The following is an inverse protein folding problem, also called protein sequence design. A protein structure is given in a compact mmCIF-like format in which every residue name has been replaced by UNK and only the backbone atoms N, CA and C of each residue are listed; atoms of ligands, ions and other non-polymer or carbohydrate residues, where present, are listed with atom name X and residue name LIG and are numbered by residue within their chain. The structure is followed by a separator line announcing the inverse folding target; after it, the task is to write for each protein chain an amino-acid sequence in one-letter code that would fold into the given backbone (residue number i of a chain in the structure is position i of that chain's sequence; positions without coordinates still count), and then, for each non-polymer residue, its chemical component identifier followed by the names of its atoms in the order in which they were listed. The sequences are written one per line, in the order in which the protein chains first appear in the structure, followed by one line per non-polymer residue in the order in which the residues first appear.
data_IF_238620254293
#
_entry.id   IF_238620254293
#
_cell.length_a   1.000
_cell.length_b   1.000
_cell.length_c   1.000
_cell.angle_alpha   90.00
_cell.angle_beta   90.00
_cell.angle_gamma   90.00
#
_symmetry.space_group_name_H-M   'P 1'
#
loop_
_entity.id
_entity.type
_entity.pdbx_description
1 polymer ?
#
# COMPACT_ATOMS: atom_id res chain seq x y z
N UNK A 1 52.45 4.05 49.30
CA UNK A 1 52.05 2.21 48.27
C UNK A 1 50.69 2.97 48.65
N UNK A 2 49.82 3.20 47.18
CA UNK A 2 48.75 3.43 47.04
C UNK A 2 48.54 2.25 46.24
N UNK A 3 47.25 1.59 46.80
CA UNK A 3 46.65 0.71 45.83
C UNK A 3 45.54 1.15 44.68
N UNK A 4 45.53 0.68 43.32
CA UNK A 4 44.99 1.38 42.28
C UNK A 4 43.78 -0.17 42.14
N UNK A 5 42.53 0.00 42.84
CA UNK A 5 41.18 -0.47 42.23
C UNK A 5 40.86 -0.58 40.97
N UNK A 6 41.01 -2.15 40.37
CA UNK A 6 39.90 -1.87 39.00
C UNK A 6 38.67 -1.97 38.82
N UNK A 7 37.86 -1.14 38.48
CA UNK A 7 36.34 -1.92 38.37
C UNK A 7 36.51 -2.14 37.24
N UNK A 8 35.94 -3.23 36.67
CA UNK A 8 35.50 -4.04 35.26
C UNK A 8 34.31 -3.74 35.47
N UNK A 9 33.90 -3.23 34.29
CA UNK A 9 32.05 -2.45 33.59
C UNK A 9 32.48 -3.00 33.07
N UNK A 10 30.93 -4.29 32.70
CA UNK A 10 30.84 -5.26 31.89
C UNK A 10 29.58 -4.31 31.37
N UNK A 11 29.71 -4.60 30.04
CA UNK A 11 28.81 -3.99 28.91
C UNK A 11 27.75 -4.97 28.87
N UNK A 12 26.58 -4.71 29.19
CA UNK A 12 25.34 -5.72 28.46
C UNK A 12 25.11 -5.54 27.80
N UNK A 13 25.29 -5.74 26.11
CA UNK A 13 25.35 -5.26 25.01
C UNK A 13 24.06 -5.61 25.10
N UNK A 14 22.69 -5.64 25.14
CA UNK A 14 21.36 -6.31 24.89
C UNK A 14 21.18 -5.89 23.22
N UNK A 15 21.68 -7.14 22.81
CA UNK A 15 21.20 -7.25 21.10
C UNK A 15 19.84 -7.26 20.62
N UNK A 16 19.26 -6.04 20.90
CA UNK A 16 17.62 -5.79 20.57
C UNK A 16 17.85 -5.68 19.04
N UNK A 17 17.22 -6.93 18.92
CA UNK A 17 17.09 -7.65 17.25
C UNK A 17 15.34 -7.27 17.42
N UNK A 18 15.64 -5.88 16.36
CA UNK A 18 14.20 -4.95 16.10
C UNK A 18 13.65 -6.00 14.92
N UNK A 19 12.91 -6.49 15.66
CA UNK A 19 11.53 -7.14 14.79
C UNK A 19 11.23 -5.96 14.02
N UNK A 20 11.90 -6.76 12.35
CA UNK A 20 11.12 -5.76 11.10
C UNK A 20 9.86 -6.16 11.31
N UNK A 21 8.96 -5.24 11.24
CA UNK A 21 7.75 -4.81 10.84
C UNK A 21 6.75 -5.83 9.49
N UNK A 22 5.89 -5.83 9.78
CA UNK A 22 5.10 -7.16 8.66
C UNK A 22 5.01 -6.12 7.64
N UNK A 23 5.23 -6.55 6.41
CA UNK A 23 4.81 -5.86 4.72
C UNK A 23 3.83 -5.94 4.86
N UNK A 24 3.12 -4.63 4.92
CA UNK A 24 1.70 -4.31 4.02
C UNK A 24 1.87 -4.72 2.56
N UNK A 25 1.62 -5.23 1.82
CA UNK A 25 1.07 -5.79 0.62
C UNK A 25 -0.06 -4.73 0.25
N UNK A 26 0.04 -4.17 -1.53
CA UNK A 26 -0.37 -3.33 -2.04
C UNK A 26 -1.25 -4.20 -2.44
N UNK A 27 -1.59 -4.96 -2.63
CA UNK A 27 -2.92 -6.17 -2.95
C UNK A 27 -4.30 -5.83 -2.07
N UNK A 28 -3.78 -6.06 -0.70
CA UNK A 28 -4.93 -5.67 0.56
C UNK A 28 -5.21 -4.26 0.10
N UNK A 29 -4.38 -3.19 0.08
CA UNK A 29 -4.87 -1.56 -0.12
C UNK A 29 -5.72 -1.69 -1.40
N UNK A 30 -5.21 -2.03 -2.42
CA UNK A 30 -6.22 -2.36 -3.29
C UNK A 30 -7.65 -2.94 -3.66
N UNK A 31 -7.91 -4.35 -2.75
CA UNK A 31 -8.94 -4.43 -2.67
C UNK A 31 -9.92 -3.76 -1.45
N UNK A 32 -9.47 -3.06 -0.53
CA UNK A 32 -10.21 -1.87 0.58
C UNK A 32 -10.35 -0.88 0.06
N UNK A 33 -9.92 -0.57 -1.30
CA UNK A 33 -9.90 0.75 -1.80
C UNK A 33 -10.87 0.63 -2.59
N UNK A 34 -10.81 -0.82 -3.56
CA UNK A 34 -11.96 -1.25 -4.58
C UNK A 34 -13.50 -1.25 -3.86
N UNK A 35 -13.34 -1.68 -2.31
CA UNK A 35 -14.24 -1.81 -1.73
C UNK A 35 -14.96 -0.08 -1.19
N UNK A 36 -14.31 0.07 -1.16
CA UNK A 36 -14.44 1.35 -0.71
C UNK A 36 -15.50 2.30 -1.77
N UNK A 37 -14.70 2.28 -2.64
CA UNK A 37 -15.22 2.65 -4.25
C UNK A 37 -16.67 2.42 -4.47
N UNK A 38 -16.99 1.22 -4.32
CA UNK A 38 -18.45 0.35 -4.38
C UNK A 38 -19.16 0.89 -3.61
N UNK A 39 -18.96 0.86 -2.02
CA UNK A 39 -19.83 1.25 -1.38
C UNK A 39 -20.47 2.71 -1.51
N UNK A 40 -19.42 3.50 -1.99
CA UNK A 40 -19.34 5.01 -2.20
C UNK A 40 -20.41 5.48 -3.64
N UNK A 41 -20.35 4.39 -4.30
CA UNK A 41 -21.65 4.30 -5.80
C UNK A 41 -20.85 4.87 -6.63
N UNK A 42 -19.75 4.67 -6.90
CA UNK A 42 -19.10 5.06 -7.88
C UNK A 42 -18.78 4.08 -9.06
N UNK A 43 -18.44 5.02 -10.05
CA UNK A 43 -18.41 3.85 -11.46
C UNK A 43 -17.23 2.85 -11.31
N UNK A 44 -16.60 2.62 -10.09
CA UNK A 44 -15.61 1.86 -10.09
C UNK A 44 -16.04 0.26 -11.08
N UNK A 45 -15.06 -0.38 -11.90
CA UNK A 45 -15.09 -1.76 -12.21
C UNK A 45 -14.38 -2.04 -11.59
N UNK A 46 -13.00 -2.26 -11.19
CA UNK A 46 -12.25 -3.00 -10.74
C UNK A 46 -11.08 -1.85 -9.58
N UNK A 47 -10.07 -2.16 -9.16
CA UNK A 47 -8.94 -1.78 -8.47
C UNK A 47 -8.19 -3.43 -8.53
N UNK A 48 -6.71 -3.26 -9.14
CA UNK A 48 -5.85 -4.08 -8.65
C UNK A 48 -4.22 -3.37 -8.39
N UNK A 49 -3.66 -4.20 -7.54
CA UNK A 49 -1.78 -3.89 -7.38
C UNK A 49 -1.36 -3.90 -9.04
N UNK A 50 -0.67 -3.20 -9.47
CA UNK A 50 -0.29 -2.60 -10.70
C UNK A 50 0.99 -3.93 -11.49
N UNK A 51 1.57 -4.70 -10.10
CA UNK A 51 2.72 -5.86 -10.69
C UNK A 51 1.76 -7.09 -11.67
N UNK A 52 0.72 -6.93 -12.18
CA UNK A 52 -0.05 -8.16 -12.10
C UNK A 52 0.33 -8.97 -11.42
N UNK A 53 -0.50 -8.90 -10.06
CA UNK A 53 -0.68 -10.06 -9.08
C UNK A 53 -1.57 -10.55 -9.12
N UNK A 54 -1.69 -12.03 -9.32
CA UNK A 54 -3.47 -12.33 -9.10
C UNK A 54 -3.37 -12.99 -7.67
N UNK A 55 -4.81 -13.24 -7.37
CA UNK A 55 -5.13 -13.53 -5.75
C UNK A 55 -4.80 -14.51 -5.00
N UNK A 56 -4.67 -15.73 -5.75
CA UNK A 56 -3.74 -16.69 -5.35
C UNK A 56 -2.34 -17.40 -5.39
N UNK A 57 -1.65 -16.20 -5.77
CA UNK A 57 -0.48 -16.33 -6.32
C UNK A 57 0.02 -15.21 -5.01
N UNK A 58 2.07 -15.45 -4.89
CA UNK A 58 2.78 -14.52 -3.50
C UNK A 58 2.41 -12.89 -3.93
N UNK A 59 2.12 -12.62 -2.75
CA UNK A 59 2.24 -11.02 -2.94
C UNK A 59 3.80 -10.57 -3.55
N UNK A 60 3.86 -9.20 -4.45
CA UNK A 60 4.77 -8.83 -5.25
C UNK A 60 5.40 -6.91 -4.60
N UNK A 61 4.62 -6.46 -4.23
CA UNK A 61 4.52 -5.36 -4.15
C UNK A 61 3.92 -5.18 -2.49
N UNK A 62 4.93 -4.37 -1.82
CA UNK A 62 4.46 -3.67 -1.18
C UNK A 62 4.58 -2.21 -1.01
N UNK A 63 3.45 -1.67 0.22
CA UNK A 63 3.00 -0.47 0.43
C UNK A 63 4.55 0.15 0.84
N UNK A 64 5.00 1.24 0.74
CA UNK A 64 5.79 1.98 1.28
C UNK A 64 5.20 2.46 2.49
N UNK A 65 6.16 2.43 3.45
CA UNK A 65 6.12 3.31 5.05
C UNK A 65 5.52 4.86 4.98
N UNK A 66 6.47 5.28 3.67
CA UNK A 66 6.05 7.10 3.52
C UNK A 66 5.55 7.31 2.42
N UNK A 67 4.77 7.10 1.77
CA UNK A 67 3.94 7.21 0.59
C UNK A 67 4.15 8.85 0.00
N UNK A 68 5.23 8.87 -1.24
CA UNK A 68 4.64 9.94 -1.74
C UNK A 68 3.83 9.44 -3.04
N UNK A 69 2.73 10.15 -3.20
CA UNK A 69 1.55 8.84 -3.85
C UNK A 69 1.51 10.14 -5.47
N UNK A 70 1.27 9.74 -6.75
CA UNK A 70 0.94 11.03 -7.94
C UNK A 70 -0.11 9.76 -8.21
N UNK A 71 -0.67 10.81 -9.40
CA UNK A 71 -1.80 9.78 -10.03
C UNK A 71 -1.93 10.23 -11.61
N UNK A 72 -1.60 9.30 -12.27
CA UNK A 72 -1.69 9.38 -14.00
C UNK A 72 -3.39 9.11 -14.13
N UNK A 73 -4.13 9.88 -15.02
CA UNK A 73 -5.38 9.39 -15.30
C UNK A 73 -5.27 9.24 -16.81
N UNK A 74 -5.71 8.23 -17.57
CA UNK A 74 -5.40 8.21 -19.26
C UNK A 74 -6.69 7.11 -19.45
N UNK A 75 -7.38 6.77 -20.72
CA UNK A 75 -8.34 6.76 -21.61
C UNK A 75 -7.47 5.25 -21.51
N UNK A 76 -8.17 4.21 -21.09
CA UNK A 76 -8.16 3.01 -21.14
C UNK A 76 -8.59 2.29 -22.41
N UNK A 77 -7.43 0.97 -22.83
CA UNK A 77 -8.13 0.29 -24.20
C UNK A 77 -9.25 0.16 -24.44
N UNK A 78 -10.42 -0.41 -23.49
CA UNK A 78 -11.94 -0.80 -24.16
C UNK A 78 -13.22 0.21 -23.09
N UNK A 79 -12.72 1.24 -23.27
CA UNK A 79 -14.45 1.95 -22.49
C UNK A 79 -13.61 2.56 -21.18
N UNK A 80 -13.96 3.89 -21.02
CA UNK A 80 -13.80 4.37 -19.70
C UNK A 80 -12.31 4.78 -19.47
N UNK A 81 -11.95 5.11 -18.20
CA UNK A 81 -11.22 5.50 -17.81
C UNK A 81 -10.05 4.80 -16.94
N UNK A 82 -8.58 5.08 -17.01
CA UNK A 82 -7.98 4.29 -16.35
C UNK A 82 -6.80 5.34 -15.06
N UNK A 83 -6.87 5.00 -13.86
CA UNK A 83 -5.88 5.89 -13.14
C UNK A 83 -5.05 4.86 -12.36
N UNK A 84 -4.25 5.44 -12.52
CA UNK A 84 -2.91 4.95 -11.63
C UNK A 84 -1.99 5.78 -10.88
N UNK A 85 -1.99 5.10 -9.69
CA UNK A 85 -1.59 5.49 -8.42
C UNK A 85 0.07 5.30 -8.37
N UNK A 86 0.81 5.63 -8.23
CA UNK A 86 2.55 5.72 -8.37
C UNK A 86 3.01 6.29 -7.08
N UNK A 87 4.10 5.79 -6.58
CA UNK A 87 4.72 6.10 -5.90
C UNK A 87 6.51 6.52 -6.46
N UNK A 88 6.71 7.62 -5.74
CA UNK A 88 7.79 7.98 -6.44
C UNK A 88 9.08 8.08 -4.67
N UNK A 89 10.42 8.00 -5.23
CA UNK A 89 11.18 7.99 -3.57
C UNK A 89 11.31 9.12 -3.63
N UNK A 90 11.85 10.31 -4.48
CA UNK A 90 11.82 11.47 -4.98
C UNK A 90 10.47 12.26 -5.26
N UNK A 91 9.93 13.50 -4.25
CA UNK A 91 8.91 13.97 -4.75
C UNK A 91 9.22 15.14 -6.00
N UNK A 92 10.73 14.95 -6.77
CA UNK A 92 11.00 15.75 -7.55
C UNK A 92 10.52 14.85 -9.00
N UNK A 93 10.32 13.78 -8.89
CA UNK A 93 9.85 12.92 -10.03
C UNK A 93 8.82 11.62 -9.88
N UNK A 94 7.28 12.73 -9.98
CA UNK A 94 6.20 11.59 -9.77
C UNK A 94 5.90 11.20 -10.81
N UNK A 95 6.72 11.68 -12.17
CA UNK A 95 5.91 10.56 -13.60
C UNK A 95 6.69 9.03 -13.43
N UNK A 96 8.10 9.13 -13.04
CA UNK A 96 8.98 8.03 -13.26
C UNK A 96 8.60 7.09 -11.85
N UNK A 97 7.65 7.47 -10.94
CA UNK A 97 7.20 6.66 -9.68
C UNK A 97 7.25 5.45 -9.82
N UNK A 98 7.11 4.16 -9.21
CA UNK A 98 7.02 3.01 -9.35
C UNK A 98 4.97 2.92 -9.17
N UNK A 99 4.41 2.09 -10.20
CA UNK A 99 2.91 2.02 -10.21
C UNK A 99 2.44 1.28 -8.82
N UNK A 100 1.63 1.41 -7.91
CA UNK A 100 1.36 0.63 -7.02
C UNK A 100 -0.26 0.54 -7.45
N UNK A 101 -1.18 0.90 -7.83
CA UNK A 101 -2.45 0.47 -7.77
C UNK A 101 -2.97 0.78 -9.35
N UNK A 102 -3.63 0.31 -9.74
CA UNK A 102 -5.17 0.36 -10.76
C UNK A 102 -5.65 0.37 -10.90
N UNK A 103 -6.90 1.40 -11.11
CA UNK A 103 -8.46 1.15 -10.90
C UNK A 103 -8.58 1.72 -12.15
N UNK A 104 -9.97 1.17 -12.92
CA UNK A 104 -10.76 1.28 -13.83
C UNK A 104 -11.84 1.83 -13.20
N UNK A 105 -12.45 2.46 -14.01
CA UNK A 105 -13.53 3.49 -13.84
C UNK A 105 -14.59 3.63 -15.28
N UNK A 106 -15.86 3.17 -15.21
CA UNK A 106 -16.54 3.16 -16.41
C UNK A 106 -17.46 4.57 -16.70
N UNK A 107 -16.92 5.46 -16.94
CA UNK A 107 -17.26 6.40 -16.87
C UNK A 107 -16.53 7.50 -17.79
N UNK A 108 -16.76 8.71 -18.09
CA UNK A 108 -16.29 9.95 -18.43
C UNK A 108 -14.94 10.37 -17.89
N UNK A 109 -14.24 11.09 -18.41
CA UNK A 109 -12.70 11.89 -18.24
C UNK A 109 -13.21 12.64 -16.92
N UNK A 110 -14.10 13.72 -17.08
CA UNK A 110 -14.78 14.40 -15.93
C UNK A 110 -14.92 14.18 -15.06
N UNK A 111 -16.29 12.74 -14.70
CA UNK A 111 -16.82 11.99 -13.68
C UNK A 111 -15.60 11.34 -12.98
N UNK A 112 -14.30 10.51 -13.86
CA UNK A 112 -13.32 9.73 -13.31
C UNK A 112 -12.43 10.90 -12.62
N UNK A 113 -12.31 11.93 -12.88
CA UNK A 113 -11.26 12.68 -12.49
C UNK A 113 -12.34 13.67 -10.63
N UNK A 114 -13.58 13.57 -10.41
CA UNK A 114 -14.18 13.75 -9.39
C UNK A 114 -14.38 12.25 -8.44
N UNK A 115 -14.08 11.02 -9.10
CA UNK A 115 -13.76 9.57 -8.64
C UNK A 115 -12.66 9.30 -7.61
N UNK A 116 -11.74 10.37 -8.65
CA UNK A 116 -10.39 10.10 -8.21
C UNK A 116 -9.98 10.82 -6.87
N UNK A 117 -11.07 11.93 -6.72
CA UNK A 117 -10.79 12.37 -5.31
C UNK A 117 -10.97 11.81 -4.18
N UNK A 118 -11.99 10.59 -4.28
CA UNK A 118 -12.30 9.79 -3.45
C UNK A 118 -11.47 8.62 -3.20
N UNK A 119 -10.37 8.82 -4.27
CA UNK A 119 -9.34 7.87 -4.22
C UNK A 119 -8.03 8.51 -3.45
N UNK A 120 -8.07 9.56 -3.83
CA UNK A 120 -7.34 10.40 -2.81
C UNK A 120 -7.34 10.39 -1.45
N UNK A 121 -8.80 10.78 -0.84
CA UNK A 121 -9.26 11.13 0.35
C UNK A 121 -9.04 9.42 1.04
N UNK A 122 -9.43 8.45 0.60
CA UNK A 122 -9.21 7.15 1.33
C UNK A 122 -7.75 6.62 1.32
N UNK A 123 -6.84 7.58 0.54
CA UNK A 123 -5.53 6.59 0.70
C UNK A 123 -4.28 7.65 1.39
N UNK A 124 -5.36 8.62 1.74
CA UNK A 124 -4.83 9.83 2.79
C UNK A 124 -5.30 9.42 4.16
N UNK A 125 -6.51 8.97 4.49
CA UNK A 125 -6.88 8.98 5.41
C UNK A 125 -6.32 7.73 6.15
N UNK A 126 -6.52 6.53 4.94
CA UNK A 126 -5.85 5.43 5.63
C UNK A 126 -5.03 4.55 6.42
N UNK A 127 -5.31 4.06 7.30
CA UNK A 127 -4.21 3.45 8.58
C UNK A 127 -3.47 2.49 8.46
N UNK A 128 -2.38 2.33 8.28
CA UNK A 128 -1.21 1.18 7.97
C UNK A 128 -1.86 0.17 8.52
N UNK A 129 -1.88 0.56 9.74
CA UNK A 129 -2.32 -0.77 11.00
C UNK A 129 -3.21 -1.39 11.33
N UNK A 130 -4.18 -0.60 10.75
CA UNK A 130 -5.59 -1.11 10.44
C UNK A 130 -5.43 -1.85 9.08
N UNK A 131 -4.81 -1.60 7.94
CA UNK A 131 -4.69 -2.38 7.03
C UNK A 131 -3.74 -3.54 7.11
N UNK A 132 -2.68 -3.46 7.46
CA UNK A 132 -1.98 -4.13 8.12
C UNK A 132 -2.65 -5.81 9.72
N UNK A 133 -3.44 -5.32 9.94
CA UNK A 133 -4.65 -6.52 11.01
C UNK A 133 -5.45 -7.01 9.92
N UNK A 134 -6.27 -6.35 9.00
CA UNK A 134 -6.76 -6.98 7.82
C UNK A 134 -6.17 -7.86 7.35
N UNK A 135 -4.62 -7.91 6.74
CA UNK A 135 -4.18 -8.57 5.69
C UNK A 135 -3.89 -9.97 7.05
N UNK A 136 -3.45 -9.91 8.05
CA UNK A 136 -2.87 -10.96 8.50
C UNK A 136 -4.43 -11.88 9.28
N UNK A 137 -5.85 -11.30 9.55
CA UNK A 137 -6.91 -11.43 9.29
C UNK A 137 -6.95 -12.76 7.82
N UNK A 138 -6.62 -12.10 6.97
CA UNK A 138 -7.12 -13.20 5.85
C UNK A 138 -5.91 -14.22 5.58
N UNK A 139 -4.93 -13.77 5.58
CA UNK A 139 -3.65 -15.25 5.99
C UNK A 139 -4.35 -15.63 6.91
N UNK A 140 -4.55 -15.46 8.18
CA UNK A 140 -5.09 -16.83 8.93
C UNK A 140 -6.41 -17.77 8.31
N UNK A 141 -7.56 -16.86 7.96
CA UNK A 141 -8.26 -17.58 7.32
C UNK A 141 -8.28 -18.40 5.83
N UNK A 142 -7.13 -18.43 5.07
CA UNK A 142 -6.94 -18.94 4.17
C UNK A 142 -5.97 -20.18 4.56
N UNK A 143 -5.23 -20.01 5.58
CA UNK A 143 -4.52 -20.82 6.06
C UNK A 143 -5.11 -21.96 6.95
N UNK A 144 -6.46 -21.77 7.62
CA UNK A 144 -7.41 -22.63 7.84
C UNK A 144 -8.45 -23.19 7.05
N UNK A 145 -8.18 -22.72 5.98
CA UNK A 145 -8.90 -23.63 4.68
C UNK A 145 -8.48 -24.54 4.17
N UNK A 146 -7.38 -25.06 4.64
CA UNK A 146 -5.91 -26.14 3.52
C UNK A 146 -5.92 -26.79 4.98
#
# INVERSE_FOLDING_TARGET
MTATSQQQTLEKTTNIECEKPDPLYVRTVADELWRHLERSNTSVHWASPAGGEVSWGPPKLTWPALPCLGYVIEHGSNEGIKVTVKHSESARDPEHGKSLIVIKFLTGIQNALQETALVVDFLKNMKPDEMLKLQQEREKKEKRRH
#
